data_IF_559112030177
#
_entry.id   IF_559112030177
#
_cell.length_a   1.000
_cell.length_b   1.000
_cell.length_c   1.000
_cell.angle_alpha   90.00
_cell.angle_beta   90.00
_cell.angle_gamma   90.00
#
_symmetry.space_group_name_H-M   'P 1'
#
loop_
_entity.id
_entity.type
_entity.pdbx_description
1 polymer ?
#
# COMPACT_ATOMS: atom_id res chain seq x y z
N UNK A 1 5.49 -2.64 27.80
CA UNK A 1 6.47 -3.22 26.91
C UNK A 1 5.83 -2.54 25.51
N UNK A 2 6.65 -2.19 24.26
CA UNK A 2 5.70 -1.79 23.35
C UNK A 2 5.75 -3.32 22.25
N UNK A 3 5.00 -3.25 21.80
CA UNK A 3 4.66 -4.64 21.00
C UNK A 3 5.23 -4.24 19.40
N UNK A 4 6.43 -5.28 18.78
CA UNK A 4 6.99 -4.59 17.98
C UNK A 4 6.03 -4.95 16.60
N UNK A 5 5.83 -4.14 15.51
CA UNK A 5 4.63 -4.14 14.11
C UNK A 5 5.55 -4.75 12.80
N UNK A 6 5.27 -5.92 12.72
CA UNK A 6 6.07 -6.75 11.76
C UNK A 6 5.48 -6.35 10.14
N UNK A 7 6.71 -6.48 9.25
CA UNK A 7 6.15 -6.70 7.75
C UNK A 7 5.89 -8.02 7.51
N UNK A 8 5.52 -8.50 5.73
CA UNK A 8 4.97 -9.38 5.61
C UNK A 8 6.49 -10.51 5.43
N UNK A 9 7.53 -9.65 5.68
CA UNK A 9 8.42 -10.59 5.85
C UNK A 9 9.28 -11.37 7.51
N UNK A 10 8.31 -11.06 8.22
CA UNK A 10 8.46 -11.12 9.74
C UNK A 10 9.76 -10.31 10.54
N UNK A 11 10.19 -9.01 9.48
CA UNK A 11 11.12 -8.33 10.23
C UNK A 11 10.05 -6.95 10.74
N UNK A 12 11.08 -5.74 11.49
CA UNK A 12 10.16 -4.57 11.75
C UNK A 12 9.68 -3.67 10.16
N UNK A 13 8.37 -3.52 10.94
CA UNK A 13 7.52 -2.79 9.82
C UNK A 13 8.47 -1.33 9.05
N UNK A 14 8.57 -1.17 7.98
CA UNK A 14 9.67 0.16 7.60
C UNK A 14 8.63 1.19 7.25
N UNK A 15 9.38 1.89 6.96
CA UNK A 15 8.12 3.55 7.18
C UNK A 15 7.82 3.35 4.77
N UNK A 16 6.68 3.47 4.59
CA UNK A 16 6.62 3.85 3.37
C UNK A 16 6.52 4.90 2.56
N UNK A 17 6.34 6.26 3.32
CA UNK A 17 6.10 7.56 2.27
C UNK A 17 5.83 8.32 3.25
N UNK A 18 6.67 9.47 3.41
CA UNK A 18 6.46 10.88 3.64
C UNK A 18 6.43 11.57 2.76
N UNK A 19 6.32 11.42 1.89
CA UNK A 19 5.73 12.23 0.54
C UNK A 19 5.68 11.93 -0.49
N UNK A 20 4.36 11.70 -1.00
CA UNK A 20 3.34 12.01 0.44
C UNK A 20 3.09 11.40 1.62
N UNK A 21 2.42 12.13 2.32
CA UNK A 21 2.88 11.49 4.03
C UNK A 21 1.69 10.53 3.89
N UNK A 22 1.67 9.12 3.87
CA UNK A 22 0.69 7.98 4.10
C UNK A 22 0.41 7.41 5.28
N UNK A 23 -0.67 6.34 5.06
CA UNK A 23 -0.71 5.26 6.31
C UNK A 23 -2.10 6.09 6.51
N UNK A 24 -2.78 5.10 7.55
CA UNK A 24 -4.63 5.22 8.20
C UNK A 24 -4.23 6.47 8.55
N UNK A 25 -3.03 6.50 9.51
CA UNK A 25 -2.48 7.36 11.16
C UNK A 25 -1.70 8.52 10.30
N UNK A 26 -1.30 8.49 9.00
CA UNK A 26 -0.82 9.57 8.66
C UNK A 26 0.79 9.64 9.46
N UNK A 27 1.63 8.73 9.70
CA UNK A 27 2.77 8.80 10.04
C UNK A 27 3.64 7.45 9.43
N UNK A 28 3.47 7.72 7.61
CA UNK A 28 4.37 7.48 6.86
C UNK A 28 4.61 5.90 6.60
N UNK A 29 4.19 4.98 7.89
CA UNK A 29 4.30 3.57 8.15
C UNK A 29 2.55 2.88 7.88
N UNK A 30 2.43 1.74 7.35
CA UNK A 30 1.02 1.15 7.07
C UNK A 30 0.81 0.26 8.24
N UNK A 31 0.47 1.11 9.35
CA UNK A 31 -0.01 0.67 10.58
C UNK A 31 -1.54 0.47 10.28
N UNK A 32 -2.25 -0.34 11.25
CA UNK A 32 -3.48 -0.56 10.77
C UNK A 32 -3.94 -1.06 12.30
N UNK A 33 -5.21 -0.55 12.19
CA UNK A 33 -6.31 -0.86 13.77
C UNK A 33 -7.77 -0.92 14.07
N UNK A 34 -8.47 -1.05 14.98
CA UNK A 34 -9.76 -1.33 14.52
C UNK A 34 -10.93 -0.93 13.92
N UNK A 35 -10.66 0.83 13.57
CA UNK A 35 -10.96 1.52 12.80
C UNK A 35 -10.65 1.59 11.22
N UNK A 36 -9.78 0.78 10.65
CA UNK A 36 -9.38 0.67 9.31
C UNK A 36 -9.56 -0.32 8.67
N UNK A 37 -11.07 0.02 8.29
CA UNK A 37 -12.08 -1.18 7.64
C UNK A 37 -11.57 -1.60 6.57
N UNK A 38 -10.86 -0.59 5.52
CA UNK A 38 -9.92 -1.01 4.44
C UNK A 38 -8.72 -1.60 4.60
N UNK A 39 -8.10 -1.64 5.52
CA UNK A 39 -6.89 -2.28 5.59
C UNK A 39 -5.83 -1.89 4.85
N UNK A 40 -5.25 -0.34 5.19
CA UNK A 40 -4.34 -0.01 4.26
C UNK A 40 -3.18 -0.39 4.68
N UNK A 41 -2.70 -1.12 4.47
CA UNK A 41 -1.57 -2.43 4.82
C UNK A 41 -0.63 -2.74 3.81
N UNK A 42 -0.78 -2.41 2.07
CA UNK A 42 0.00 -2.60 1.43
C UNK A 42 0.95 -1.51 1.19
N UNK A 43 1.80 -1.76 1.02
CA UNK A 43 2.80 -0.51 0.68
C UNK A 43 3.09 -0.64 -1.11
N UNK A 44 2.67 0.13 -1.90
CA UNK A 44 2.82 -0.10 -3.32
C UNK A 44 3.28 1.11 -3.92
N UNK A 45 3.78 1.42 -5.34
CA UNK A 45 3.99 2.08 -5.86
C UNK A 45 2.87 2.55 -6.90
N UNK A 46 2.90 3.87 -7.06
CA UNK A 46 1.49 3.84 -8.15
C UNK A 46 2.22 3.82 -9.52
N UNK A 47 1.06 3.34 -10.60
CA UNK A 47 1.36 3.24 -11.80
C UNK A 47 0.18 4.27 -12.61
N UNK A 48 0.61 4.81 -13.45
CA UNK A 48 -0.98 5.38 -14.09
C UNK A 48 -2.20 4.36 -14.52
N UNK A 49 -1.46 3.34 -14.79
CA UNK A 49 -2.67 2.17 -15.54
C UNK A 49 -3.42 1.94 -13.93
N UNK A 50 -2.63 1.40 -12.62
CA UNK A 50 -3.25 1.16 -11.46
C UNK A 50 -4.10 2.68 -11.06
N UNK A 51 -3.99 3.90 -11.19
CA UNK A 51 -4.50 5.17 -10.83
C UNK A 51 -5.73 5.32 -11.37
N UNK A 52 -5.69 4.82 -12.70
CA UNK A 52 -7.06 4.98 -13.91
C UNK A 52 -7.54 3.56 -13.86
N UNK A 53 -7.49 2.41 -13.08
CA UNK A 53 -8.69 1.29 -12.84
C UNK A 53 -8.78 1.40 -11.57
N UNK A 54 -8.37 1.85 -10.78
CA UNK A 54 -9.16 2.06 -9.10
C UNK A 54 -9.86 3.01 -8.69
N UNK A 55 -9.53 4.22 -9.59
CA UNK A 55 -10.85 5.23 -10.25
C UNK A 55 -12.00 5.17 -10.88
N UNK A 56 -11.88 4.11 -12.02
CA UNK A 56 -12.46 3.50 -12.76
C UNK A 56 -13.65 2.40 -11.70
N UNK A 57 -12.84 2.08 -10.62
CA UNK A 57 -13.50 0.68 -9.74
C UNK A 57 -14.36 1.34 -8.35
N UNK A 58 -14.38 2.77 -8.75
CA UNK A 58 -15.13 3.86 -7.51
C UNK A 58 -14.06 4.16 -6.19
N UNK A 59 -12.60 3.88 -6.32
CA UNK A 59 -11.35 4.37 -5.71
C UNK A 59 -10.32 5.42 -6.46
N UNK A 60 -11.01 6.49 -6.38
CA UNK A 60 -10.30 7.69 -6.70
C UNK A 60 -9.04 7.89 -6.01
N UNK A 61 -8.12 7.59 -6.19
CA UNK A 61 -6.52 8.16 -5.19
C UNK A 61 -6.02 9.33 -6.42
N UNK A 62 -6.83 9.83 -6.86
CA UNK A 62 -5.71 10.97 -7.93
C UNK A 62 -6.04 12.13 -7.70
N UNK A 63 -7.95 12.86 -7.22
CA UNK A 63 -7.88 13.51 -7.01
C UNK A 63 -7.98 14.32 -5.02
N UNK A 64 -7.19 15.19 -5.09
CA UNK A 64 -6.95 15.41 -3.72
C UNK A 64 -7.97 15.86 -3.00
N UNK A 65 -7.52 15.38 -1.58
CA UNK A 65 -8.84 15.41 -0.67
C UNK A 65 -8.36 16.47 0.80
N UNK A 66 -8.20 17.11 0.93
CA UNK A 66 -7.25 18.10 1.67
C UNK A 66 -7.88 18.11 2.98
N UNK A 67 -9.78 17.63 3.58
CA UNK A 67 -9.94 17.65 4.78
C UNK A 67 -9.55 15.95 5.28
N UNK A 68 -8.73 15.45 3.92
CA UNK A 68 -8.06 14.21 4.57
C UNK A 68 -7.04 14.02 4.77
N UNK A 69 -6.19 14.79 4.33
CA UNK A 69 -4.70 15.51 4.45
C UNK A 69 -3.67 14.62 3.45
N UNK A 70 -5.02 14.32 2.25
CA UNK A 70 -4.64 13.22 0.70
C UNK A 70 -4.72 14.49 -0.47
N UNK A 71 -3.00 14.37 -1.37
CA UNK A 71 -2.72 15.61 -2.04
C UNK A 71 -2.64 14.97 -3.20
N UNK A 72 -3.29 13.66 -3.37
CA UNK A 72 -3.57 13.30 -4.83
C UNK A 72 -2.60 12.25 -4.97
N UNK A 73 -2.32 11.21 -5.93
CA UNK A 73 -1.17 10.40 -6.24
C UNK A 73 -1.08 10.46 -7.67
N UNK A 74 0.17 10.45 -8.01
CA UNK A 74 1.04 10.61 -8.87
C UNK A 74 1.62 8.79 -9.47
N UNK A 75 1.90 8.90 -10.39
CA UNK A 75 2.96 7.54 -10.65
C UNK A 75 4.06 7.69 -10.26
N UNK A 76 4.04 6.72 -9.48
CA UNK A 76 5.86 6.54 -8.59
C UNK A 76 5.31 6.82 -7.28
N UNK A 77 4.58 7.39 -6.62
CA UNK A 77 4.08 7.89 -5.73
C UNK A 77 4.18 6.18 -4.82
N UNK A 78 4.58 6.74 -3.46
CA UNK A 78 4.27 5.31 -2.30
C UNK A 78 2.87 5.80 -1.59
N UNK A 79 2.39 4.69 -1.46
CA UNK A 79 0.89 4.48 -1.03
C UNK A 79 0.43 3.00 -0.08
N UNK A 80 0.33 3.29 1.35
CA UNK A 80 -0.68 2.27 2.19
C UNK A 80 -1.75 2.41 1.65
N UNK A 81 -2.08 1.00 0.29
CA UNK A 81 -2.85 1.04 -0.21
C UNK A 81 -3.83 -0.21 0.55
N UNK A 82 -5.00 0.05 0.62
CA UNK A 82 -6.00 -0.68 0.78
C UNK A 82 -6.03 -2.26 -0.18
N UNK A 83 -5.64 -3.18 1.39
CA UNK A 83 -5.24 -4.82 0.47
C UNK A 83 -6.49 -5.06 -0.38
N UNK A 84 -7.91 -5.22 -0.33
CA UNK A 84 -8.86 -5.19 -1.18
C UNK A 84 -8.25 -4.47 -2.55
N UNK A 85 -8.26 -3.76 -2.49
CA UNK A 85 -7.85 -3.00 -3.71
C UNK A 85 -6.61 -3.47 -4.38
N UNK A 86 -5.43 -3.54 -3.65
CA UNK A 86 -4.33 -4.15 -4.73
C UNK A 86 -4.76 -5.80 -5.04
N UNK A 87 -5.45 -6.38 -4.51
CA UNK A 87 -5.91 -7.79 -4.55
C UNK A 87 -7.05 -7.70 -5.67
N UNK A 88 -7.58 -6.87 -5.63
CA UNK A 88 -8.38 -6.78 -6.97
C UNK A 88 -7.87 -6.13 -8.29
N UNK A 89 -6.82 -5.26 -8.53
CA UNK A 89 -5.96 -4.70 -9.01
C UNK A 89 -5.15 -5.86 -9.78
N UNK A 90 -4.32 -6.85 -8.99
CA UNK A 90 -3.78 -8.17 -9.41
C UNK A 90 -4.66 -8.91 -9.58
N UNK A 91 -5.81 -9.03 -9.98
CA UNK A 91 -6.64 -10.06 -10.46
C UNK A 91 -6.77 -9.60 -11.80
N UNK A 92 -7.13 -8.43 -11.58
CA UNK A 92 -6.87 -7.60 -13.54
C UNK A 92 -5.92 -7.85 -13.99
N UNK A 93 -4.58 -7.94 -13.36
CA UNK A 93 -3.52 -8.11 -14.15
C UNK A 93 -2.65 -6.84 -14.52
N UNK A 94 -3.31 -5.89 -13.36
CA UNK A 94 -2.51 -4.61 -13.42
C UNK A 94 -2.08 -4.04 -12.06
N UNK A 95 -2.04 -5.00 -11.19
CA UNK A 95 -1.66 -4.41 -9.41
C UNK A 95 -0.19 -3.49 -10.26
N UNK A 96 0.09 -2.96 -8.69
CA UNK A 96 1.57 -2.12 -8.77
C UNK A 96 2.45 -2.86 -7.50
N UNK A 97 3.59 -2.74 -8.15
CA UNK A 97 4.57 -2.78 -7.15
C UNK A 97 4.74 -2.84 -5.79
N UNK A 98 5.08 -4.17 -4.91
CA UNK A 98 4.74 -3.59 -3.12
C UNK A 98 6.25 -3.63 -2.84
N UNK A 99 6.32 -2.66 -1.53
CA UNK A 99 7.50 -2.56 -1.07
C UNK A 99 7.50 -3.62 0.33
N UNK A 100 7.67 -4.77 0.04
CA UNK A 100 7.24 -5.88 0.97
C UNK A 100 7.69 -5.35 2.49
N UNK A 101 9.05 -4.50 2.71
CA UNK A 101 9.55 -4.26 3.98
C UNK A 101 8.84 -3.15 5.03
N UNK A 102 7.79 -2.55 3.81
CA UNK A 102 7.30 -1.67 4.65
C UNK A 102 5.85 -1.84 4.18
N UNK A 103 5.28 -3.16 4.36
CA UNK A 103 3.85 -3.76 3.93
C UNK A 103 3.84 -4.49 5.03
N UNK A 104 2.84 -4.24 6.01
CA UNK A 104 1.87 -4.90 7.20
C UNK A 104 1.54 -6.25 7.24
N UNK A 105 2.11 -7.07 7.98
CA UNK A 105 2.28 -8.69 8.25
C UNK A 105 0.59 -9.17 7.62
N UNK A 106 0.02 -7.83 7.98
CA UNK A 106 -1.80 -8.05 8.05
C UNK A 106 -1.92 -8.29 6.45
N UNK A 107 -1.38 -7.81 5.56
CA UNK A 107 -1.83 -7.99 4.17
C UNK A 107 -1.42 -9.44 3.86
N UNK A 108 -1.31 -10.40 4.37
CA UNK A 108 -1.30 -12.10 4.55
C UNK A 108 -2.75 -12.54 4.81
N UNK A 109 -3.78 -11.73 5.36
CA UNK A 109 -4.52 -12.28 5.34
C UNK A 109 -5.37 -12.17 4.18
N UNK A 110 -5.13 -11.31 3.29
CA UNK A 110 -6.06 -10.99 2.52
C UNK A 110 -5.33 -11.75 0.85
N UNK A 111 -3.70 -11.70 1.18
CA UNK A 111 -2.92 -11.80 -0.43
C UNK A 111 -1.72 -13.35 -0.05
N UNK A 112 -1.43 -13.82 -0.41
CA UNK A 112 -0.47 -14.93 -0.34
C UNK A 112 0.92 -14.43 -0.09
N UNK A 113 1.55 -14.40 0.61
CA UNK A 113 3.31 -14.14 0.72
C UNK A 113 3.47 -14.08 -0.99
N UNK A 114 3.72 -15.51 -1.48
CA UNK A 114 4.13 -15.73 -3.09
C UNK A 114 3.63 -14.60 -3.92
N UNK A 115 2.48 -14.60 -3.84
CA UNK A 115 1.84 -13.19 -4.74
C UNK A 115 2.56 -11.96 -4.75
N UNK A 116 2.56 -11.53 -3.54
CA UNK A 116 3.35 -10.30 -2.86
C UNK A 116 4.59 -10.02 -3.90
N UNK A 117 5.43 -11.49 -3.09
CA UNK A 117 6.64 -11.57 -4.00
C UNK A 117 7.42 -11.41 -5.38
N UNK A 118 6.08 -11.86 -5.97
CA UNK A 118 6.09 -11.72 -7.09
C UNK A 118 5.45 -10.33 -8.26
N UNK A 119 5.16 -9.25 -7.27
CA UNK A 119 5.12 -8.31 -7.70
C UNK A 119 6.45 -7.02 -6.67
N UNK A 120 7.15 -7.59 -6.08
CA UNK A 120 7.57 -6.59 -4.94
C UNK A 120 8.70 -6.13 -6.26
N UNK A 121 9.25 -5.18 -5.73
CA UNK A 121 10.23 -3.96 -6.23
C UNK A 121 11.56 -4.61 -5.91
N UNK A 122 12.08 -5.11 -6.93
CA UNK A 122 13.40 -5.61 -7.28
C UNK A 122 14.91 -4.99 -6.79
N UNK A 123 15.45 -5.56 -6.18
CA UNK A 123 16.74 -4.77 -5.92
C UNK A 123 17.60 -4.70 -7.68
N UNK A 124 17.72 -5.39 -8.21
CA UNK A 124 17.95 -5.10 -9.66
C UNK A 124 17.61 -4.10 -10.61
N UNK A 125 16.41 -3.32 -9.71
CA UNK A 125 16.56 -2.44 -10.33
C UNK A 125 17.23 -1.00 -10.30
N UNK A 126 17.79 -1.31 -9.01
CA UNK A 126 19.07 -0.31 -8.78
C UNK A 126 20.35 0.20 -9.76
#
# INVERSE_FOLDING_TARGET
>A
MTKQVRNVLGTELQACSTEPLTGFYRDGCCHTGPTDHGRHVVCAVMTEEFLEYTRAQGNDLSTPRPEFRFPGLQAGDRWCLCALRWREAQQAGIAPLVVLEATHEAALHYVDLDTLQAHAVGEELL
#
